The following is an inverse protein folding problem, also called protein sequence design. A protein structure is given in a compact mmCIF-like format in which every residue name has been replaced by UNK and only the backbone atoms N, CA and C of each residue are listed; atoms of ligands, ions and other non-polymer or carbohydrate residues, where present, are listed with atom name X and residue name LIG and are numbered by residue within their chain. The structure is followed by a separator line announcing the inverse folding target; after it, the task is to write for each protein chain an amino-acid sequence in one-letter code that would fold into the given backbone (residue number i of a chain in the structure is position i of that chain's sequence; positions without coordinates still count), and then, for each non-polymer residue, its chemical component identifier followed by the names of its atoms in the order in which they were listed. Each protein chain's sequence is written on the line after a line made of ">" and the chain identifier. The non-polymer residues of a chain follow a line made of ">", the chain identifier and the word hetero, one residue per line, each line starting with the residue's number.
data_IF_377712646970
#
_entry.id   IF_377712646970
#
_cell.length_a   1.000
_cell.length_b   1.000
_cell.length_c   1.000
_cell.angle_alpha   90.00
_cell.angle_beta   90.00
_cell.angle_gamma   90.00
#
_symmetry.space_group_name_H-M   'P 1'
#
loop_
_entity.id
_entity.type
_entity.pdbx_description
1 polymer ?
#
# COMPACT_ATOMS: atom_id res chain seq x y z
N UNK A 1 -6.61 -28.90 -32.39
CA UNK A 1 -6.80 -27.33 -31.93
C UNK A 1 -7.51 -27.51 -30.42
N UNK A 2 -6.78 -27.47 -29.58
CA UNK A 2 -6.15 -26.31 -28.62
C UNK A 2 -7.55 -25.19 -28.40
N UNK A 3 -7.85 -25.75 -26.85
CA UNK A 3 -8.28 -24.52 -26.27
C UNK A 3 -7.51 -24.30 -25.16
N UNK A 4 -6.70 -23.37 -24.91
CA UNK A 4 -6.30 -23.17 -23.69
C UNK A 4 -6.98 -22.58 -22.63
N UNK A 5 -7.30 -23.28 -21.75
CA UNK A 5 -7.80 -23.16 -20.46
C UNK A 5 -6.23 -22.69 -19.79
N UNK A 6 -6.51 -21.52 -19.56
CA UNK A 6 -6.15 -19.86 -18.89
C UNK A 6 -6.30 -20.41 -17.20
N UNK A 7 -5.49 -20.64 -16.12
CA UNK A 7 -5.59 -20.94 -15.11
C UNK A 7 -6.14 -19.81 -14.40
N UNK A 8 -6.94 -19.92 -12.91
CA UNK A 8 -7.66 -18.57 -12.49
C UNK A 8 -6.73 -18.09 -11.41
N UNK A 9 -6.37 -16.97 -11.87
CA UNK A 9 -4.90 -16.37 -11.01
C UNK A 9 -6.30 -15.50 -10.16
N UNK A 10 -6.20 -16.10 -8.52
CA UNK A 10 -6.50 -15.72 -7.51
C UNK A 10 -5.28 -15.67 -6.76
N UNK A 11 -5.45 -13.77 -6.56
CA UNK A 11 -4.05 -13.27 -5.59
C UNK A 11 -4.86 -13.56 -3.83
N UNK A 12 -3.92 -13.58 -3.29
CA UNK A 12 -4.24 -13.76 -2.16
C UNK A 12 -3.58 -12.82 -0.78
N UNK A 13 -4.56 -11.97 -0.34
CA UNK A 13 -4.21 -11.31 0.67
C UNK A 13 -4.11 -12.19 2.25
N UNK A 14 -3.24 -12.00 3.04
CA UNK A 14 -2.28 -12.44 4.70
C UNK A 14 -3.61 -12.27 5.81
N UNK A 15 -3.70 -13.24 6.48
CA UNK A 15 -4.32 -12.86 7.55
C UNK A 15 -3.21 -12.64 8.67
N UNK A 16 -3.55 -11.70 9.60
CA UNK A 16 -2.99 -11.57 11.12
C UNK A 16 -3.54 -10.96 12.19
N UNK A 17 -5.17 -11.78 12.54
CA UNK A 17 -5.44 -11.17 14.13
C UNK A 17 -5.89 -12.37 14.81
N UNK A 18 -5.61 -13.51 14.96
CA UNK A 18 -6.18 -14.38 16.28
C UNK A 18 -5.13 -15.41 16.67
N UNK A 19 -4.05 -14.83 17.87
CA UNK A 19 -3.64 -16.30 18.25
C UNK A 19 -4.64 -16.40 19.85
N UNK A 20 -5.79 -17.06 18.76
CA UNK A 20 -6.76 -18.16 20.04
C UNK A 20 -7.29 -18.51 18.72
N UNK A 21 -7.55 -20.22 18.71
CA UNK A 21 -8.37 -21.05 17.70
C UNK A 21 -9.13 -20.85 16.45
N UNK A 22 -8.40 -20.16 15.38
CA UNK A 22 -9.73 -20.18 14.13
C UNK A 22 -8.93 -20.19 13.10
N UNK A 23 -8.81 -21.18 12.24
CA UNK A 23 -8.23 -21.10 11.07
C UNK A 23 -9.47 -20.25 9.77
N UNK A 24 -9.18 -19.08 9.66
CA UNK A 24 -10.05 -18.26 8.58
C UNK A 24 -9.48 -17.70 7.55
N UNK A 25 -8.92 -18.02 6.45
CA UNK A 25 -7.86 -17.07 5.47
C UNK A 25 -9.82 -16.16 4.97
N UNK A 26 -9.79 -14.96 5.41
CA UNK A 26 -10.84 -14.16 4.94
C UNK A 26 -10.19 -13.66 3.55
N UNK A 27 -10.62 -14.62 2.36
CA UNK A 27 -10.44 -13.98 0.81
C UNK A 27 -11.08 -12.60 0.62
N UNK A 28 -10.40 -11.64 0.06
CA UNK A 28 -10.78 -10.44 -0.91
C UNK A 28 -11.56 -11.15 -2.22
N UNK A 29 -13.05 -11.05 -2.24
CA UNK A 29 -13.16 -11.44 -3.10
C UNK A 29 -13.72 -10.75 -4.35
N UNK A 30 -13.12 -11.02 -5.49
CA UNK A 30 -13.89 -10.68 -6.92
C UNK A 30 -15.24 -10.35 -7.06
N UNK A 31 -15.89 -9.12 -6.92
CA UNK A 31 -17.34 -8.74 -7.27
C UNK A 31 -18.03 -9.74 -8.23
N UNK A 32 -19.43 -10.44 -8.14
CA UNK A 32 -19.55 -11.53 -9.00
C UNK A 32 -19.86 -10.20 -10.86
N UNK A 33 -20.04 -8.89 -9.96
CA UNK A 33 -20.43 -8.18 -11.03
C UNK A 33 -18.90 -7.71 -11.57
N UNK A 34 -18.78 -7.93 -12.95
CA UNK A 34 -17.42 -8.18 -13.93
C UNK A 34 -17.07 -6.91 -13.77
N UNK A 35 -17.18 -5.84 -13.25
CA UNK A 35 -16.57 -4.19 -13.27
C UNK A 35 -15.71 -3.41 -11.90
N UNK A 36 -15.48 -4.50 -10.68
CA UNK A 36 -15.15 -4.06 -9.82
C UNK A 36 -14.32 -5.00 -8.74
N UNK A 37 -12.85 -4.24 -8.20
CA UNK A 37 -12.00 -4.88 -8.23
C UNK A 37 -11.34 -4.07 -6.33
N UNK A 38 -11.27 -4.99 -5.81
CA UNK A 38 -10.85 -4.04 -4.14
C UNK A 38 -8.88 -4.85 -4.00
N UNK A 39 -8.53 -3.71 -3.57
CA UNK A 39 -6.82 -3.58 -2.49
C UNK A 39 -7.08 -3.36 -1.23
N UNK A 40 -6.87 -4.68 -0.52
CA UNK A 40 -7.23 -4.14 0.92
C UNK A 40 -5.22 -4.39 1.43
N UNK A 41 -5.06 -3.51 2.28
CA UNK A 41 -3.76 -3.70 2.78
C UNK A 41 -3.56 -3.98 4.14
N UNK A 42 -3.36 -4.67 5.27
CA UNK A 42 -3.30 -4.54 6.74
C UNK A 42 -1.64 -4.96 6.70
N UNK A 43 -1.34 -3.93 7.66
CA UNK A 43 0.05 -4.19 8.18
C UNK A 43 -0.07 -4.93 9.55
N UNK A 44 0.27 -5.75 9.27
CA UNK A 44 0.84 -6.94 10.51
C UNK A 44 2.06 -7.13 10.31
N UNK A 45 2.93 -6.67 10.96
CA UNK A 45 4.80 -6.49 10.93
C UNK A 45 5.51 -7.18 10.34
N UNK A 46 5.52 -6.94 9.24
CA UNK A 46 6.73 -7.62 7.77
C UNK A 46 7.41 -8.31 8.96
N UNK A 47 8.03 -8.47 10.00
CA UNK A 47 9.25 -9.65 11.10
C UNK A 47 8.23 -10.75 10.60
N UNK A 48 7.39 -11.17 10.54
CA UNK A 48 6.74 -12.34 10.45
C UNK A 48 6.09 -13.42 8.87
N UNK A 49 6.78 -12.05 7.80
CA UNK A 49 6.49 -12.46 6.57
C UNK A 49 7.57 -13.05 5.64
N UNK A 50 8.72 -13.13 5.88
CA UNK A 50 10.29 -13.97 5.33
C UNK A 50 9.63 -15.85 5.05
N UNK A 51 8.94 -16.46 5.55
CA UNK A 51 8.58 -17.56 5.01
C UNK A 51 7.68 -18.24 3.92
N UNK A 52 6.94 -17.30 3.62
CA UNK A 52 6.13 -18.15 2.30
C UNK A 52 5.69 -17.20 1.05
N UNK A 53 6.51 -16.25 0.88
CA UNK A 53 6.32 -15.22 -0.07
C UNK A 53 6.86 -15.63 -1.28
N UNK A 54 8.02 -16.35 -0.87
CA UNK A 54 8.99 -17.43 -2.29
C UNK A 54 8.19 -18.18 -2.68
N UNK A 55 7.70 -18.31 -3.96
CA UNK A 55 7.44 -18.91 -5.42
C UNK A 55 8.23 -18.57 -6.37
N UNK A 56 9.46 -18.75 -6.34
CA UNK A 56 10.13 -18.41 -7.76
C UNK A 56 10.17 -18.16 -8.79
N UNK A 57 8.96 -17.00 -9.41
CA UNK A 57 7.84 -17.08 -10.60
C UNK A 57 8.15 -15.84 -11.36
N UNK A 58 9.29 -15.17 -11.01
CA UNK A 58 10.31 -14.62 -12.21
C UNK A 58 11.54 -14.21 -12.02
N UNK A 59 12.57 -14.21 -13.26
CA UNK A 59 13.83 -13.59 -12.77
C UNK A 59 13.47 -12.58 -12.89
N UNK A 60 13.96 -11.57 -11.50
CA UNK A 60 13.93 -10.23 -11.35
C UNK A 60 15.64 -10.32 -11.72
N UNK A 61 15.75 -9.33 -12.65
CA UNK A 61 17.26 -8.84 -12.71
C UNK A 61 18.07 -8.46 -11.42
N UNK A 62 19.02 -8.94 -11.21
CA UNK A 62 19.88 -9.48 -9.88
C UNK A 62 20.40 -7.34 -9.82
N UNK A 63 19.51 -6.88 -9.37
CA UNK A 63 19.72 -5.45 -9.05
C UNK A 63 21.12 -5.27 -7.98
N UNK A 64 21.91 -5.03 -8.57
CA UNK A 64 23.16 -4.69 -7.59
C UNK A 64 22.92 -3.22 -6.46
N UNK A 65 22.96 -3.83 -5.29
CA UNK A 65 22.27 -2.73 -4.49
C UNK A 65 23.06 -1.08 -4.72
N UNK A 66 21.96 -0.33 -4.63
CA UNK A 66 21.80 0.91 -4.69
C UNK A 66 21.88 1.96 -3.60
N UNK A 67 22.41 2.89 -3.66
CA UNK A 67 22.47 4.19 -2.47
C UNK A 67 21.27 4.92 -3.09
N UNK A 68 20.32 5.23 -1.68
CA UNK A 68 19.78 6.17 -2.05
C UNK A 68 20.13 7.35 -0.66
N UNK A 69 19.85 8.24 -1.65
CA UNK A 69 19.72 9.81 -0.62
C UNK A 69 18.40 10.38 -0.40
N UNK A 70 18.49 10.77 1.00
CA UNK A 70 17.14 11.34 1.51
C UNK A 70 17.06 12.62 1.09
N UNK A 71 15.97 13.09 0.13
CA UNK A 71 15.69 14.45 -0.59
C UNK A 71 14.55 15.06 0.67
N UNK A 72 13.92 14.30 0.79
CA UNK A 72 13.08 14.86 2.08
C UNK A 72 12.39 14.00 3.23
N UNK A 73 12.09 14.65 4.44
CA UNK A 73 11.09 13.50 5.40
C UNK A 73 10.53 14.64 6.07
N UNK A 74 8.86 14.45 6.23
CA UNK A 74 7.74 14.70 6.28
C UNK A 74 7.14 14.06 7.33
N UNK A 75 6.81 14.42 8.35
CA UNK A 75 5.45 14.06 9.11
C UNK A 75 4.55 13.57 9.19
N UNK A 76 4.25 12.12 9.04
CA UNK A 76 2.66 11.93 8.49
C UNK A 76 1.52 11.56 9.85
N UNK A 77 2.23 11.14 11.17
CA UNK A 77 1.26 11.03 12.17
C UNK A 77 2.10 11.09 13.50
N UNK A 78 1.46 10.91 14.77
CA UNK A 78 2.19 10.69 15.04
C UNK A 78 3.52 9.90 15.58
N UNK A 79 3.69 8.87 14.66
CA UNK A 79 4.95 8.40 14.77
C UNK A 79 5.14 7.76 13.16
N UNK A 80 4.69 8.46 12.67
CA UNK A 80 5.03 8.57 11.13
C UNK A 80 5.73 8.67 10.50
N UNK A 81 6.45 8.63 9.86
CA UNK A 81 7.52 9.76 8.63
C UNK A 81 7.00 9.41 6.90
N UNK A 82 7.07 10.04 6.18
CA UNK A 82 6.98 9.84 5.27
C UNK A 82 8.92 10.39 4.69
N UNK A 83 9.65 9.41 3.38
CA UNK A 83 11.06 9.73 3.01
C UNK A 83 10.79 9.75 1.68
N UNK A 84 11.13 11.09 1.24
CA UNK A 84 11.32 10.93 -0.47
C UNK A 84 13.06 10.25 -0.61
N UNK A 85 13.31 9.67 -1.29
CA UNK A 85 14.74 9.29 -1.74
C UNK A 85 14.79 9.18 -3.06
N UNK A 86 16.31 9.37 -3.60
CA UNK A 86 16.86 9.39 -5.38
C UNK A 86 17.82 8.60 -4.93
N UNK A 87 18.03 7.57 -5.94
CA UNK A 87 19.62 7.16 -5.97
C UNK A 87 20.45 7.92 -6.12
N UNK A 88 21.50 7.81 -5.77
CA UNK A 88 22.72 8.69 -5.96
C UNK A 88 23.26 8.60 -7.83
N UNK A 89 23.39 7.56 -8.26
CA UNK A 89 23.70 7.37 -9.63
C UNK A 89 22.66 7.99 -10.28
N UNK A 90 21.35 8.40 -9.89
CA UNK A 90 20.13 9.18 -10.95
C UNK A 90 20.52 10.07 -12.22
N UNK A 91 20.84 9.59 -13.45
CA UNK A 91 21.84 10.56 -14.13
C UNK A 91 21.05 11.61 -14.90
N UNK A 92 19.51 11.83 -14.87
CA UNK A 92 18.35 13.05 -15.29
C UNK A 92 17.68 13.37 -13.84
N UNK A 93 17.54 14.94 -13.44
CA UNK A 93 16.53 15.48 -12.63
C UNK A 93 15.44 14.82 -13.19
N UNK A 94 14.95 13.97 -11.90
CA UNK A 94 13.22 13.94 -12.05
C UNK A 94 12.86 12.15 -12.31
N UNK A 95 13.96 11.86 -12.54
CA UNK A 95 13.50 10.27 -13.03
C UNK A 95 14.29 9.34 -12.13
N UNK A 96 13.36 8.84 -10.55
CA UNK A 96 14.65 7.51 -10.22
C UNK A 96 15.22 6.22 -10.75
N UNK A 97 15.01 6.51 -12.63
CA UNK A 97 15.22 5.00 -13.08
C UNK A 97 15.22 3.69 -12.15
N UNK A 98 14.44 3.68 -11.28
CA UNK A 98 13.89 2.35 -10.91
C UNK A 98 12.69 2.01 -10.85
N UNK A 99 12.62 0.57 -11.68
CA UNK A 99 11.59 -0.29 -12.44
C UNK A 99 10.89 -0.89 -10.96
N UNK A 100 9.42 -0.16 -11.08
CA UNK A 100 8.88 -0.87 -9.76
C UNK A 100 7.26 -1.12 -10.19
N UNK A 101 6.40 -2.33 -9.89
CA UNK A 101 4.89 -2.29 -10.21
C UNK A 101 4.77 -1.69 -8.60
N UNK A 102 3.60 -0.80 -8.97
CA UNK A 102 2.72 -0.01 -7.50
C UNK A 102 2.32 -1.19 -7.01
N UNK A 103 2.40 -1.69 -5.54
CA UNK A 103 2.72 -2.86 -4.58
C UNK A 103 3.70 -3.70 -4.58
N UNK A 104 4.52 -3.42 -5.07
CA UNK A 104 5.98 -4.16 -4.55
C UNK A 104 6.77 -2.99 -3.46
N UNK A 105 7.62 -4.19 -2.93
CA UNK A 105 8.74 -3.71 -1.60
C UNK A 105 9.99 -3.66 -1.88
N UNK A 106 10.43 -2.54 -1.11
CA UNK A 106 11.54 -2.33 -1.60
C UNK A 106 12.64 -2.96 0.29
N UNK A 107 13.24 -3.65 -0.38
CA UNK A 107 14.37 -4.08 0.75
C UNK A 107 15.43 -3.07 1.32
N UNK A 108 15.17 -2.12 1.88
CA UNK A 108 16.28 -1.23 2.79
C UNK A 108 16.81 -1.46 3.69
N UNK A 109 18.44 -1.77 3.64
CA UNK A 109 19.51 -1.57 4.39
C UNK A 109 19.89 -0.31 5.02
N UNK A 110 20.40 -0.46 6.61
CA UNK A 110 21.16 0.86 6.86
C UNK A 110 21.88 -0.24 8.24
N UNK A 111 23.13 0.39 7.74
CA UNK A 111 24.25 -0.43 8.80
C UNK A 111 24.11 -2.03 8.24
N UNK A 112 23.79 -3.12 9.02
CA UNK A 112 24.02 -4.75 9.00
C UNK A 112 22.51 -4.70 9.35
N UNK A 113 21.45 -3.93 9.18
CA UNK A 113 19.88 -4.10 9.87
C UNK A 113 19.19 -3.93 8.28
N UNK A 114 17.75 -5.09 7.95
CA UNK A 114 17.29 -5.08 6.58
C UNK A 114 15.81 -4.82 7.08
N UNK A 115 15.24 -4.29 6.37
CA UNK A 115 13.64 -4.13 6.52
C UNK A 115 12.87 -3.51 4.89
N UNK A 116 12.10 -3.93 5.48
CA UNK A 116 10.74 -4.24 4.18
C UNK A 116 10.01 -2.85 4.03
N UNK A 117 9.89 -1.93 2.97
CA UNK A 117 8.86 -0.84 2.89
C UNK A 117 8.24 -1.20 1.60
N UNK A 118 6.97 -0.99 1.68
CA UNK A 118 6.17 -0.50 0.41
C UNK A 118 6.52 0.90 -0.27
N UNK A 119 6.60 0.72 -1.37
CA UNK A 119 6.59 2.06 -2.35
C UNK A 119 5.48 3.01 -2.14
N UNK A 120 5.64 3.93 -1.36
CA UNK A 120 4.36 5.13 -1.66
C UNK A 120 4.28 5.87 -2.57
N UNK A 121 5.71 5.82 -2.94
CA UNK A 121 5.37 7.16 -4.62
C UNK A 121 4.70 6.19 -5.62
N UNK A 122 4.60 6.21 -6.82
CA UNK A 122 4.19 5.28 -8.18
C UNK A 122 5.18 5.83 -8.71
N UNK A 123 5.44 5.18 -10.12
CA UNK A 123 6.75 4.30 -10.68
C UNK A 123 6.57 5.52 -11.26
N UNK A 124 6.06 6.59 -11.98
CA UNK A 124 6.00 7.62 -12.52
C UNK A 124 6.63 9.02 -11.90
N UNK A 125 6.63 8.82 -10.25
CA UNK A 125 6.74 9.69 -9.43
C UNK A 125 8.46 10.21 -9.75
N UNK A 126 9.08 11.30 -9.23
CA UNK A 126 10.44 12.01 -9.46
C UNK A 126 10.92 11.22 -8.48
N UNK A 127 10.57 11.35 -7.55
CA UNK A 127 11.11 10.70 -6.31
C UNK A 127 10.77 9.14 -5.59
N UNK A 128 11.78 8.16 -5.15
CA UNK A 128 10.85 7.23 -3.99
C UNK A 128 10.23 7.44 -2.87
N UNK A 129 9.10 7.24 -2.87
CA UNK A 129 8.68 7.78 -1.38
C UNK A 129 8.53 6.25 -0.51
N UNK A 130 8.86 6.43 0.82
CA UNK A 130 9.10 5.40 1.83
C UNK A 130 8.17 5.66 3.31
N UNK A 131 7.09 5.22 3.61
CA UNK A 131 6.37 5.49 4.92
C UNK A 131 6.89 4.30 5.91
N UNK A 132 7.48 5.05 6.97
CA UNK A 132 8.21 4.36 7.99
C UNK A 132 7.04 5.15 9.34
N UNK A 133 7.75 3.90 9.94
CA UNK A 133 6.93 4.13 11.43
C UNK A 133 8.22 3.90 12.48
N UNK A 134 8.09 4.85 13.30
CA UNK A 134 8.60 4.49 14.71
C UNK A 134 9.05 3.51 15.25
N UNK A 135 10.18 2.72 15.27
CA UNK A 135 10.41 1.45 15.60
C UNK A 135 12.11 0.98 15.89
N UNK A 136 12.59 -0.25 15.90
CA UNK A 136 13.45 -0.69 16.09
C UNK A 136 14.35 -1.10 14.68
N UNK A 137 15.53 -1.53 14.79
CA UNK A 137 16.47 -1.51 13.60
C UNK A 137 16.41 -1.00 12.44
N UNK A 138 16.93 -1.55 11.16
CA UNK A 138 16.61 -0.53 10.32
C UNK A 138 15.43 0.50 10.04
N UNK A 139 14.23 0.39 10.24
CA UNK A 139 12.91 0.73 10.17
C UNK A 139 13.10 1.83 11.71
N UNK A 140 13.47 1.76 12.44
CA UNK A 140 13.97 2.60 13.59
C UNK A 140 14.71 4.09 13.45
N UNK A 141 16.26 3.21 12.76
CA UNK A 141 17.19 3.61 12.08
C UNK A 141 16.67 4.77 11.10
N UNK A 142 16.25 4.52 9.94
CA UNK A 142 15.31 5.13 9.02
C UNK A 142 14.81 6.33 9.55
N UNK A 143 13.76 5.84 10.53
CA UNK A 143 13.04 7.02 11.38
C UNK A 143 13.73 8.17 11.86
N UNK A 144 14.61 7.89 12.24
CA UNK A 144 15.63 9.29 13.21
C UNK A 144 16.69 9.93 12.07
N UNK A 145 16.72 9.34 10.40
CA UNK A 145 17.24 10.01 9.18
C UNK A 145 16.62 11.17 8.71
N UNK A 146 17.55 12.07 8.56
CA UNK A 146 17.09 13.65 7.17
C UNK A 146 18.05 13.59 6.30
N UNK A 147 17.79 14.92 5.65
CA UNK A 147 18.22 15.05 4.64
C UNK A 147 19.32 15.13 4.39
N UNK A 148 19.85 14.76 3.35
CA UNK A 148 21.00 14.19 2.85
C UNK A 148 22.12 12.71 3.47
N UNK A 149 21.24 12.09 4.28
CA UNK A 149 21.53 10.82 4.78
C UNK A 149 21.24 9.77 3.57
N UNK A 150 21.90 8.46 3.36
CA UNK A 150 21.89 7.64 3.08
C UNK A 150 21.21 5.97 3.35
N UNK A 151 20.12 5.52 2.40
CA UNK A 151 19.68 3.78 2.61
C UNK A 151 20.10 3.34 1.80
N UNK A 152 20.88 1.99 1.79
CA UNK A 152 20.98 1.16 0.81
C UNK A 152 19.74 0.24 0.25
N UNK A 153 19.13 0.34 -0.95
CA UNK A 153 18.31 -0.16 -1.95
C UNK A 153 18.73 -1.57 -1.93
N UNK A 154 18.82 -2.80 -1.46
CA UNK A 154 18.97 -3.65 -1.65
C UNK A 154 18.35 -4.60 -2.86
N UNK A 155 17.12 -4.33 -2.75
CA UNK A 155 16.30 -5.42 -3.92
C UNK A 155 15.07 -4.99 -3.51
N UNK A 156 14.18 -5.33 -5.36
CA UNK A 156 12.78 -4.76 -5.32
C UNK A 156 11.75 -6.08 -5.33
N UNK A 157 10.94 -6.56 -4.31
CA UNK A 157 10.38 -7.78 -4.23
C UNK A 157 8.49 -7.56 -4.38
N UNK A 158 8.24 -8.62 -4.41
CA UNK A 158 6.75 -9.17 -4.84
C UNK A 158 6.49 -9.19 -6.18
N UNK A 159 5.16 -9.43 -6.70
CA UNK A 159 4.71 -8.95 -8.01
C UNK A 159 3.90 -7.82 -8.28
N UNK A 160 4.06 -6.93 -7.39
CA UNK A 160 2.65 -5.40 -7.16
C UNK A 160 1.15 -5.83 -7.60
N UNK A 161 0.75 -4.89 -7.68
CA UNK A 161 -0.53 -4.90 -8.38
C UNK A 161 -0.70 -5.18 -9.52
N UNK A 162 -1.51 -5.98 -9.81
CA UNK A 162 -1.72 -6.66 -11.89
C UNK A 162 -3.10 -5.07 -12.49
N UNK A 163 -2.47 -3.89 -12.38
CA UNK A 163 -3.42 -2.56 -12.58
C UNK A 163 -3.98 -2.92 -13.88
N UNK A 164 -2.45 -3.48 -14.65
CA UNK A 164 -2.92 -3.63 -16.38
C UNK A 164 -4.00 -4.63 -16.66
N UNK A 165 -4.19 -5.45 -16.29
CA UNK A 165 -5.00 -6.66 -16.12
C UNK A 165 -6.68 -6.11 -15.58
N UNK A 166 -6.68 -4.76 -15.01
CA UNK A 166 -7.92 -4.20 -14.59
C UNK A 166 -8.39 -2.57 -15.21
N UNK A 167 -7.44 -2.76 -16.09
CA UNK A 167 -8.25 -1.66 -17.04
C UNK A 167 -9.47 -1.71 -17.45
N UNK A 168 -10.45 -0.68 -17.35
CA UNK A 168 -12.02 -0.78 -18.00
C UNK A 168 -12.73 -1.12 -16.21
N UNK A 169 -12.08 -1.52 -15.59
CA UNK A 169 -12.92 -1.80 -14.17
C UNK A 169 -12.79 -0.38 -13.42
N UNK A 170 -14.17 -0.43 -13.11
CA UNK A 170 -13.92 0.08 -11.10
C UNK A 170 -13.00 -0.39 -10.34
N UNK A 171 -11.97 0.49 -9.58
CA UNK A 171 -11.20 0.20 -8.34
C UNK A 171 -11.29 0.65 -7.16
N UNK A 172 -11.67 -0.20 -6.20
CA UNK A 172 -11.65 -0.19 -4.87
C UNK A 172 -10.56 0.04 -3.84
N UNK A 173 -10.06 0.68 -3.10
CA UNK A 173 -8.45 0.72 -2.41
C UNK A 173 -9.29 0.57 -1.03
N UNK A 174 -8.46 -0.03 -0.02
CA UNK A 174 -8.73 -0.55 1.23
C UNK A 174 -7.54 -0.23 1.97
N UNK A 175 -7.23 0.71 2.45
CA UNK A 175 -6.26 1.24 3.76
C UNK A 175 -6.73 1.53 5.24
N UNK A 176 -5.79 1.13 5.62
CA UNK A 176 -5.71 1.35 7.16
C UNK A 176 -3.91 1.57 7.42
N UNK A 177 -3.73 2.56 8.62
CA UNK A 177 -2.52 2.52 8.95
C UNK A 177 -1.40 2.69 8.07
N UNK A 178 0.16 2.55 7.98
CA UNK A 178 1.42 2.24 7.45
C UNK A 178 0.71 1.81 5.68
N UNK A 179 -0.35 0.53 5.84
CA UNK A 179 -1.30 0.26 4.64
C UNK A 179 -1.15 1.13 4.02
N UNK A 180 -1.59 2.35 3.71
CA UNK A 180 -1.64 3.46 2.73
C UNK A 180 -0.35 3.63 1.91
N UNK A 181 0.47 3.24 2.04
CA UNK A 181 1.74 3.27 1.28
C UNK A 181 1.23 2.83 0.13
N UNK A 182 1.38 1.44 0.00
CA UNK A 182 1.52 0.43 -1.45
C UNK A 182 -0.43 0.84 -2.30
N UNK A 183 -1.12 1.17 -1.30
CA UNK A 183 -2.29 1.91 -1.77
C UNK A 183 -2.11 3.18 -2.44
N UNK A 184 -1.59 4.45 -1.94
CA UNK A 184 -0.88 5.43 -2.43
C UNK A 184 -0.21 5.58 -4.20
N UNK A 185 1.26 4.29 -3.59
CA UNK A 185 1.52 3.88 -5.00
C UNK A 185 0.44 3.52 -6.46
N UNK A 186 -0.43 2.78 -5.84
CA UNK A 186 -1.27 1.90 -7.11
C UNK A 186 -2.45 3.52 -7.33
N UNK A 187 -2.76 4.03 -6.65
CA UNK A 187 -3.49 5.71 -6.51
C UNK A 187 -3.26 6.39 -7.49
N UNK A 188 -1.84 6.99 -7.09
CA UNK A 188 -1.24 7.69 -7.57
C UNK A 188 -0.78 7.11 -9.52
N UNK A 189 -0.18 6.30 -9.62
CA UNK A 189 0.15 5.37 -10.94
C UNK A 189 -1.03 5.62 -11.84
N UNK A 190 -3.18 4.69 -10.94
CA UNK A 190 -3.85 4.63 -11.98
C UNK A 190 -4.03 6.36 -12.03
N UNK A 191 -4.23 7.45 -11.69
CA UNK A 191 -4.29 8.44 -10.95
C UNK A 191 -3.52 9.26 -13.02
N UNK A 192 -2.60 9.17 -12.95
CA UNK A 192 -1.88 9.09 -14.02
C UNK A 192 -2.02 8.59 -15.45
N UNK A 193 -3.15 7.45 -15.27
CA UNK A 193 -3.55 6.68 -16.66
C UNK A 193 -4.65 6.46 -16.27
N UNK A 194 -5.73 7.78 -16.12
CA UNK A 194 -7.02 8.13 -15.19
C UNK A 194 -8.09 7.31 -15.96
N UNK A 195 -7.52 7.66 -17.45
CA UNK A 195 -8.59 7.34 -18.61
C UNK A 195 -9.02 5.73 -18.57
N UNK A 196 -7.94 4.96 -17.99
CA UNK A 196 -7.50 3.38 -18.48
C UNK A 196 -8.78 2.66 -17.46
N UNK A 197 -8.91 2.94 -16.34
CA UNK A 197 -10.01 3.07 -15.18
C UNK A 197 -11.12 3.46 -15.28
N UNK A 198 -11.90 2.42 -14.41
CA UNK A 198 -13.55 2.87 -14.33
C UNK A 198 -13.40 4.03 -12.64
N UNK A 199 -14.88 4.31 -12.18
CA UNK A 199 -14.84 4.82 -10.36
C UNK A 199 -13.65 4.16 -9.98
N UNK A 200 -13.01 5.15 -9.28
CA UNK A 200 -12.00 5.07 -8.02
C UNK A 200 -12.67 5.07 -6.73
N UNK A 201 -12.82 4.44 -5.69
CA UNK A 201 -13.18 4.42 -4.21
C UNK A 201 -11.96 4.05 -3.40
N UNK A 202 -11.56 5.41 -2.80
CA UNK A 202 -10.68 4.59 -1.16
C UNK A 202 -11.66 4.64 -0.01
N UNK A 203 -11.43 3.60 0.54
CA UNK A 203 -12.29 3.31 1.96
C UNK A 203 -10.85 3.70 3.13
N UNK A 204 -11.10 4.50 3.53
CA UNK A 204 -9.50 4.57 4.39
C UNK A 204 -9.83 4.46 6.30
N UNK A 205 -9.52 3.84 6.82
CA UNK A 205 -9.29 3.25 8.04
C UNK A 205 -8.00 3.83 9.03
N UNK A 206 -8.68 4.62 10.12
CA UNK A 206 -7.68 4.91 11.38
C UNK A 206 -8.31 4.98 12.72
N UNK A 207 -7.30 5.05 13.72
CA UNK A 207 -7.56 5.05 15.11
C UNK A 207 -8.50 6.37 15.41
N UNK A 208 -7.51 7.61 14.69
CA UNK A 208 -8.26 8.42 15.18
C UNK A 208 -8.25 9.44 14.40
N UNK A 209 -8.18 10.42 14.06
CA UNK A 209 -7.73 11.73 12.97
C UNK A 209 -6.31 12.13 12.92
N UNK A 210 -5.90 11.83 13.33
CA UNK A 210 -4.76 12.44 13.40
C UNK A 210 -3.65 11.07 12.93
N UNK A 211 -4.08 9.71 13.02
CA UNK A 211 -3.55 8.68 12.63
C UNK A 211 -3.97 9.12 11.24
N UNK A 212 -4.34 9.16 10.20
CA UNK A 212 -4.17 9.32 8.69
C UNK A 212 -2.95 9.79 8.50
N UNK A 213 -2.68 9.27 7.59
CA UNK A 213 -1.36 9.21 6.54
C UNK A 213 -1.88 10.06 5.49
N UNK A 214 -1.14 11.34 4.75
CA UNK A 214 -1.40 11.63 3.48
C UNK A 214 -2.73 12.39 3.82
N UNK A 215 -3.01 12.78 4.79
CA UNK A 215 -4.39 14.00 4.95
C UNK A 215 -4.57 14.58 3.94
N UNK A 216 -3.40 15.50 3.71
CA UNK A 216 -3.81 16.77 2.91
C UNK A 216 -3.35 16.06 1.60
N UNK A 217 -3.31 15.04 0.76
CA UNK A 217 -3.71 14.33 -0.47
C UNK A 217 -5.23 14.20 -0.75
N UNK A 218 -5.98 14.22 0.28
CA UNK A 218 -7.94 13.69 -0.02
C UNK A 218 -8.25 14.94 -0.62
N UNK A 219 -8.09 15.97 -0.51
CA UNK A 219 -9.05 16.64 -1.32
C UNK A 219 -8.25 16.94 -2.61
N UNK A 220 -7.07 16.31 -2.65
CA UNK A 220 -6.45 16.40 -4.50
C UNK A 220 -7.29 15.03 -5.08
N UNK A 221 -7.15 13.71 -4.35
CA UNK A 221 -7.88 12.60 -4.55
C UNK A 221 -9.54 13.35 -4.90
N UNK A 222 -10.27 13.56 -4.33
CA UNK A 222 -11.49 13.69 -3.99
C UNK A 222 -11.64 14.86 -5.60
N UNK A 223 -10.76 15.87 -5.70
CA UNK A 223 -10.98 16.60 -7.08
C UNK A 223 -10.33 16.25 -8.24
N UNK A 224 -9.46 14.76 -7.89
CA UNK A 224 -9.64 13.81 -9.19
C UNK A 224 -10.50 13.01 -9.74
N UNK A 225 -12.09 13.37 -9.23
CA UNK A 225 -12.58 12.11 -9.07
C UNK A 225 -12.87 11.16 -8.86
N UNK A 226 -11.92 11.39 -7.54
CA UNK A 226 -11.81 9.88 -6.61
C UNK A 226 -12.84 9.51 -5.06
N UNK A 227 -13.87 8.72 -5.17
CA UNK A 227 -14.51 8.79 -3.73
C UNK A 227 -13.80 8.35 -2.87
N UNK A 228 -13.40 9.40 -2.09
CA UNK A 228 -12.89 8.93 -0.19
C UNK A 228 -14.19 8.59 0.82
N UNK A 229 -14.21 7.22 1.22
CA UNK A 229 -14.66 6.92 2.53
C UNK A 229 -13.56 6.98 3.49
N UNK A 230 -13.91 7.71 4.77
CA UNK A 230 -12.85 8.01 6.02
C UNK A 230 -13.84 7.25 7.06
N UNK A 231 -13.32 6.52 7.84
CA UNK A 231 -13.34 6.25 9.20
C UNK A 231 -12.69 5.64 10.24
N UNK A 232 -13.06 5.83 11.49
CA UNK A 232 -12.52 6.02 12.87
C UNK A 232 -12.81 5.04 13.62
N UNK A 233 -11.92 4.54 14.16
CA UNK A 233 -11.92 3.50 15.47
C UNK A 233 -12.52 4.00 16.63
N UNK A 234 -11.56 5.01 17.39
CA UNK A 234 -11.36 5.95 18.31
C UNK A 234 -11.64 7.18 18.22
N UNK A 235 -12.96 7.71 18.26
CA UNK A 235 -13.12 9.17 18.09
C UNK A 235 -13.24 10.03 19.29
N UNK A 236 -12.92 9.72 20.34
CA UNK A 236 -12.93 9.93 21.89
C UNK A 236 -11.62 11.51 21.89
N UNK A 237 -12.32 12.08 22.23
CA UNK A 237 -11.44 13.64 22.20
C UNK A 237 -10.89 13.78 21.13
N UNK A 238 -11.80 14.12 19.62
CA UNK A 238 -11.68 14.44 18.79
C UNK A 238 -12.91 15.02 18.19
N UNK A 239 -12.62 15.90 17.69
CA UNK A 239 -13.40 16.40 16.63
C UNK A 239 -13.61 16.02 14.96
N UNK A 240 -14.92 14.64 14.97
CA UNK A 240 -15.10 13.71 13.73
C UNK A 240 -16.47 14.21 13.91
N UNK A 241 -16.83 14.10 12.70
CA UNK A 241 -18.12 13.83 11.94
C UNK A 241 -18.69 12.70 11.35
N UNK A 242 -17.51 12.01 10.98
CA UNK A 242 -17.79 11.04 9.82
C UNK A 242 -18.02 9.54 10.46
N UNK A 243 -18.17 9.12 9.78
CA UNK A 243 -17.90 7.59 10.57
C UNK A 243 -17.48 6.93 11.07
N UNK A 244 -17.61 6.28 12.34
CA UNK A 244 -17.49 5.79 13.07
C UNK A 244 -16.94 3.99 13.15
N UNK A 245 -16.16 3.48 13.10
CA UNK A 245 -15.83 1.91 13.04
C UNK A 245 -14.62 1.19 12.51
N UNK A 246 -14.18 0.27 11.32
CA UNK A 246 -13.47 0.00 11.03
C UNK A 246 -13.66 -0.26 9.89
N UNK A 247 -12.39 -0.17 9.14
CA UNK A 247 -12.56 0.28 7.50
C UNK A 247 -13.84 -0.80 7.16
N UNK A 248 -14.27 -2.11 7.41
CA UNK A 248 -14.94 -3.13 7.03
C UNK A 248 -16.17 -2.68 6.66
N UNK A 249 -16.64 -1.78 7.82
CA UNK A 249 -18.02 -1.78 7.88
C UNK A 249 -18.76 -0.46 6.50
N UNK A 250 -17.53 0.12 5.94
CA UNK A 250 -17.45 0.88 4.85
C UNK A 250 -17.89 0.36 3.40
N UNK A 251 -17.51 -1.34 3.08
CA UNK A 251 -17.42 -2.35 2.68
C UNK A 251 -18.78 -2.47 2.39
N UNK A 252 -20.35 -2.81 2.98
CA UNK A 252 -21.39 -2.91 2.50
C UNK A 252 -21.61 -1.58 1.61
N UNK A 253 -21.37 -0.47 1.73
CA UNK A 253 -22.23 0.81 1.20
C UNK A 253 -21.28 1.13 -0.14
N UNK A 254 -20.29 0.16 -0.38
CA UNK A 254 -19.89 0.09 -2.20
C UNK A 254 -20.19 -1.17 -2.43
N UNK A 255 -20.51 -1.89 -2.34
CA UNK A 255 -21.24 -3.31 -2.40
C UNK A 255 -22.60 -3.46 -1.62
N UNK A 256 -23.61 -3.20 -2.45
CA UNK A 256 -25.29 -3.78 -1.63
C UNK A 256 -25.67 -5.15 -1.33
N UNK A 257 -24.60 -6.35 -2.01
CA UNK A 257 -24.27 -7.87 -1.77
C UNK A 257 -23.31 -8.26 -0.99
N UNK A 258 -22.51 -7.39 -0.36
CA UNK A 258 -20.84 -7.66 0.31
C UNK A 258 -21.48 -7.40 1.94
N UNK A 259 -22.45 -8.01 1.96
CA UNK A 259 -22.44 -7.26 3.83
C UNK A 259 -22.13 -8.67 4.55
N UNK A 260 -21.68 -7.31 5.43
CA UNK A 260 -20.57 -7.90 6.62
C UNK A 260 -22.37 -8.91 7.45
N UNK A 261 -21.83 -10.65 7.25
CA UNK A 261 -22.49 -11.27 8.22
C UNK A 261 -21.84 -11.58 9.16
N UNK A 262 -22.16 -10.80 10.46
CA UNK A 262 -22.15 -11.71 11.65
C UNK A 262 -23.17 -12.05 11.89
N UNK A 263 -23.29 -13.67 11.92
CA UNK A 263 -24.00 -14.45 12.80
C UNK A 263 -23.55 -15.03 13.69
N UNK A 264 -23.18 -13.84 15.36
CA UNK A 264 -22.29 -14.91 16.05
C UNK A 264 -23.75 -15.56 17.03
N UNK A 265 -23.61 -16.66 17.10
CA UNK A 265 -24.41 -17.95 17.93
C UNK A 265 -23.29 -18.55 19.03
#
# INVERSE_FOLDING_TARGET
>A
MSAHQLPPLIYEIFSLYSNTHASHSKKLVKAPSARTLFYAVEQAGLNCLAGNFFNKGAAVEETAARSLIIKRASRQARDIRSFDMMPEDAREAGAHALSFIPGQVAVLRVEKEQAYFAFASAPEDAEVEFLVKRGYGAGGAIYEMTEGDRVELVEIIGHGYPLREHKGNDLVFVAMGTGVAPLRSALRHVLKHREEFGQLVVLYGARTPDDFCYGDEVDEWEAAGVEVRRVISRPDGHDWSGPTGYVQSLLDHVLPGLSSQKQWS
#
